data_IF_500335204080
#
_entry.id   IF_500335204080
#
_cell.length_a   1.000
_cell.length_b   1.000
_cell.length_c   1.000
_cell.angle_alpha   90.00
_cell.angle_beta   90.00
_cell.angle_gamma   90.00
#
_symmetry.space_group_name_H-M   'P 1'
#
loop_
_entity.id
_entity.type
_entity.pdbx_description
1 polymer ?
#
# COMPACT_ATOMS: atom_id res chain seq x y z
N UNK A 1 36.22 43.65 30.94
CA UNK A 1 35.45 42.49 30.47
C UNK A 1 36.22 41.51 29.48
N UNK A 2 36.92 40.72 30.20
CA UNK A 2 38.47 39.42 29.61
C UNK A 2 37.18 39.22 28.38
N UNK A 3 37.42 39.41 26.76
CA UNK A 3 36.95 38.70 26.19
C UNK A 3 37.86 36.80 25.89
N UNK A 4 39.18 37.05 26.46
CA UNK A 4 40.04 35.57 26.71
C UNK A 4 39.22 34.67 27.20
N UNK A 5 38.09 34.84 27.75
CA UNK A 5 37.15 33.80 28.16
C UNK A 5 35.79 33.15 27.78
N UNK A 6 35.84 34.27 26.63
CA UNK A 6 34.79 33.77 25.44
C UNK A 6 35.01 32.76 24.84
N UNK A 7 36.09 32.50 24.09
CA UNK A 7 36.74 32.36 23.11
C UNK A 7 36.82 30.36 23.73
N UNK A 8 37.06 30.19 25.08
CA UNK A 8 37.30 28.84 25.63
C UNK A 8 35.91 28.19 25.58
N UNK A 9 34.63 28.84 25.19
CA UNK A 9 33.07 27.89 25.30
C UNK A 9 33.01 27.64 24.19
N UNK A 10 33.69 28.32 22.82
CA UNK A 10 33.24 28.08 21.68
C UNK A 10 33.21 26.66 20.89
N UNK A 11 34.42 26.06 20.96
CA UNK A 11 34.79 24.78 20.76
C UNK A 11 33.24 23.51 21.31
N UNK A 12 32.98 23.90 22.34
CA UNK A 12 31.60 23.35 23.41
C UNK A 12 30.61 23.75 22.29
N UNK A 13 30.11 24.70 22.34
CA UNK A 13 29.06 24.96 21.43
C UNK A 13 29.26 24.62 20.19
N UNK A 14 29.92 24.20 19.57
CA UNK A 14 30.14 24.03 18.01
C UNK A 14 29.80 22.49 17.84
N UNK A 15 30.54 21.40 19.36
CA UNK A 15 30.29 20.15 19.31
C UNK A 15 28.46 19.93 20.00
N UNK A 16 28.33 20.78 19.99
CA UNK A 16 26.41 21.02 20.68
C UNK A 16 25.14 20.80 19.04
N UNK A 17 26.44 21.61 18.14
CA UNK A 17 25.60 21.49 17.18
C UNK A 17 25.76 19.95 15.90
N UNK A 18 26.59 19.31 16.35
CA UNK A 18 27.64 18.17 15.53
C UNK A 18 26.56 17.04 16.19
N UNK A 19 25.87 16.61 17.52
CA UNK A 19 24.70 16.03 17.90
C UNK A 19 23.42 15.89 17.56
N UNK A 20 23.16 16.96 16.47
CA UNK A 20 21.68 17.40 16.36
C UNK A 20 21.59 16.05 14.59
N UNK A 21 22.06 15.26 14.27
CA UNK A 21 22.20 14.45 13.47
C UNK A 21 21.95 13.57 14.06
N UNK A 22 20.58 13.00 15.23
CA UNK A 22 20.17 11.93 15.32
C UNK A 22 19.87 11.25 13.85
N UNK A 23 20.85 10.09 14.03
CA UNK A 23 20.42 9.23 12.76
C UNK A 23 18.82 8.59 13.86
N UNK A 24 18.36 8.94 12.65
CA UNK A 24 16.32 8.19 12.43
C UNK A 24 17.11 6.80 12.91
N UNK A 25 16.87 6.34 13.88
CA UNK A 25 16.70 4.78 14.11
C UNK A 25 16.14 4.20 13.01
N UNK A 26 16.09 2.55 12.85
CA UNK A 26 15.62 2.19 12.16
C UNK A 26 14.04 1.95 11.90
N UNK A 27 13.31 2.85 11.11
CA UNK A 27 11.70 3.38 11.21
C UNK A 27 11.15 2.16 11.87
N UNK A 28 10.72 1.80 12.59
CA UNK A 28 9.74 0.49 13.03
C UNK A 28 8.64 0.13 11.74
N UNK A 29 8.63 -1.22 11.44
CA UNK A 29 7.98 -1.73 10.87
C UNK A 29 6.50 -1.55 11.27
N UNK A 30 5.40 -0.67 9.68
CA UNK A 30 4.03 -0.52 10.23
C UNK A 30 3.35 -2.25 11.02
N UNK A 31 2.49 -2.40 11.59
CA UNK A 31 1.90 -3.40 12.35
C UNK A 31 0.91 -3.58 11.63
N UNK A 32 -0.01 -2.36 10.79
CA UNK A 32 -1.48 -2.62 10.50
C UNK A 32 -1.54 -1.99 9.04
N UNK A 33 -2.59 -2.27 8.10
CA UNK A 33 -2.68 -1.77 7.47
C UNK A 33 -2.82 0.16 7.26
N UNK A 34 -3.71 0.13 8.10
CA UNK A 34 -3.73 1.70 8.28
C UNK A 34 -2.26 2.74 8.48
N UNK A 35 -1.47 1.96 9.38
CA UNK A 35 0.15 2.19 9.86
C UNK A 35 0.63 2.49 8.64
N UNK A 36 0.50 1.08 7.77
CA UNK A 36 1.83 1.27 6.21
C UNK A 36 1.42 2.44 5.62
N UNK A 37 -0.23 2.63 5.16
CA UNK A 37 -0.23 3.87 4.85
C UNK A 37 0.08 5.18 5.34
N UNK A 38 -0.49 5.82 6.52
CA UNK A 38 0.14 6.46 6.98
C UNK A 38 1.57 6.82 6.90
N UNK A 39 2.55 5.57 6.75
CA UNK A 39 3.75 5.70 6.98
C UNK A 39 4.38 6.26 5.89
N UNK A 40 3.63 5.57 4.47
CA UNK A 40 4.50 6.03 3.29
C UNK A 40 3.75 7.12 2.21
N UNK A 41 2.48 7.48 2.72
CA UNK A 41 1.55 8.41 1.72
C UNK A 41 2.43 9.67 1.42
N UNK A 42 3.12 10.47 3.01
CA UNK A 42 4.21 11.73 2.34
C UNK A 42 5.38 11.46 1.90
N UNK A 43 6.32 10.01 1.84
CA UNK A 43 7.25 9.54 1.40
C UNK A 43 7.62 9.97 0.27
N UNK A 44 8.81 10.35 -0.08
CA UNK A 44 9.39 10.64 -1.59
C UNK A 44 9.13 9.34 -2.33
N UNK A 45 8.86 8.96 -3.62
CA UNK A 45 8.74 8.02 -4.34
C UNK A 45 7.38 6.89 -4.46
N UNK A 46 6.57 7.63 -3.03
CA UNK A 46 5.67 7.12 -2.97
C UNK A 46 4.08 7.87 -3.90
N UNK A 47 3.22 7.33 -3.84
CA UNK A 47 1.69 7.80 -4.29
C UNK A 47 0.50 6.99 -3.71
N UNK A 48 0.14 7.59 -2.85
CA UNK A 48 -0.76 7.20 -1.98
C UNK A 48 -2.26 8.05 -2.57
N UNK A 49 -3.38 6.73 -2.25
CA UNK A 49 -4.96 7.37 -2.98
C UNK A 49 -5.78 6.79 -2.32
N UNK A 50 -6.97 7.23 -2.15
CA UNK A 50 -8.13 7.02 -1.30
C UNK A 50 -9.22 7.45 -2.30
N UNK A 51 -10.03 6.54 -2.40
CA UNK A 51 -11.39 6.38 -3.13
C UNK A 51 -12.46 6.30 -2.50
N UNK A 52 -13.37 6.89 -2.77
CA UNK A 52 -14.55 6.82 -1.98
C UNK A 52 -15.77 6.09 -2.98
N UNK A 53 -16.57 5.21 -2.49
CA UNK A 53 -17.46 4.61 -3.32
C UNK A 53 -18.04 4.97 -4.59
N UNK A 54 -18.81 6.13 -4.47
CA UNK A 54 -19.17 6.88 -5.68
C UNK A 54 -18.39 7.11 -7.30
N UNK A 55 -16.97 7.11 -6.92
CA UNK A 55 -15.87 7.28 -8.06
C UNK A 55 -15.28 5.74 -8.41
N UNK A 56 -15.70 4.70 -7.67
CA UNK A 56 -15.40 3.37 -8.03
C UNK A 56 -16.45 3.24 -9.27
N UNK A 57 -17.93 3.67 -8.74
CA UNK A 57 -18.87 3.40 -9.39
C UNK A 57 -18.51 3.55 -10.70
N UNK A 58 -18.36 4.72 -10.71
CA UNK A 58 -18.38 5.73 -12.19
C UNK A 58 -16.97 4.88 -13.07
N UNK A 59 -16.07 4.33 -12.46
CA UNK A 59 -15.13 3.67 -13.05
C UNK A 59 -15.63 2.39 -13.58
N UNK A 60 -16.12 1.77 -12.45
CA UNK A 60 -16.53 0.17 -12.81
C UNK A 60 -18.01 0.14 -13.85
N UNK A 61 -18.86 1.33 -13.64
CA UNK A 61 -19.46 1.29 -14.46
C UNK A 61 -19.30 1.97 -16.14
N UNK A 62 -18.23 2.86 -16.55
CA UNK A 62 -17.65 3.03 -17.18
C UNK A 62 -17.08 1.88 -18.16
N UNK A 63 -16.81 0.94 -17.42
CA UNK A 63 -15.89 0.08 -18.31
C UNK A 63 -16.67 -1.38 -18.22
N UNK A 64 -17.61 -1.38 -17.48
CA UNK A 64 -18.84 -2.69 -17.18
C UNK A 64 -19.94 -2.29 -18.31
N UNK A 65 -20.39 -1.94 -19.01
CA UNK A 65 -20.77 -2.00 -20.61
C UNK A 65 -20.44 -3.25 -20.94
N UNK A 66 -19.52 -4.15 -20.49
CA UNK A 66 -19.17 -5.02 -20.75
C UNK A 66 -19.18 -6.59 -19.99
N UNK A 67 -19.79 -5.92 -18.44
CA UNK A 67 -19.49 -6.75 -17.70
C UNK A 67 -21.36 -7.66 -17.29
N UNK A 68 -21.53 -8.55 -17.67
CA UNK A 68 -23.23 -8.86 -17.42
C UNK A 68 -23.39 -9.64 -16.48
N UNK A 69 -22.35 -9.91 -15.46
CA UNK A 69 -22.33 -10.54 -14.58
C UNK A 69 -22.70 -9.42 -13.58
N UNK A 70 -23.81 -9.64 -12.38
CA UNK A 70 -24.38 -9.33 -11.66
C UNK A 70 -23.58 -9.18 -10.29
N UNK A 71 -23.00 -10.43 -9.97
CA UNK A 71 -22.19 -10.63 -8.75
C UNK A 71 -20.95 -10.04 -8.74
N UNK A 72 -20.32 -9.51 -9.76
CA UNK A 72 -19.89 -8.33 -10.05
C UNK A 72 -19.78 -7.04 -9.38
N UNK A 73 -21.04 -6.52 -10.24
CA UNK A 73 -21.92 -5.53 -10.04
C UNK A 73 -21.58 -5.65 -8.09
N UNK A 74 -22.82 -6.25 -7.78
CA UNK A 74 -22.52 -6.30 -6.67
C UNK A 74 -21.47 -6.50 -5.32
N UNK A 75 -20.12 -6.62 -6.04
CA UNK A 75 -18.73 -7.11 -5.33
C UNK A 75 -18.69 -5.83 -5.19
N UNK A 76 -18.22 -4.79 -6.23
CA UNK A 76 -18.05 -2.83 -6.91
C UNK A 76 -18.96 -2.61 -5.44
N UNK A 77 -20.57 -2.78 -5.60
CA UNK A 77 -21.63 -1.92 -5.13
C UNK A 77 -21.02 -2.16 -3.42
N UNK A 78 -20.48 -3.11 -2.81
CA UNK A 78 -20.08 -3.28 -1.63
C UNK A 78 -18.70 -2.74 -1.13
N UNK A 79 -18.34 -2.39 -1.94
CA UNK A 79 -16.74 -1.84 -1.69
C UNK A 79 -17.42 -0.38 -0.32
N UNK A 80 -16.88 -0.24 0.14
CA UNK A 80 -16.89 1.32 1.30
C UNK A 80 -15.63 1.77 0.68
N UNK A 81 -14.40 1.10 1.19
CA UNK A 81 -13.51 2.46 0.66
C UNK A 81 -12.25 1.84 -0.36
N UNK A 82 -11.93 2.03 -1.16
CA UNK A 82 -10.09 1.87 -1.60
C UNK A 82 -9.64 2.76 -1.18
N UNK A 83 -7.93 2.19 -0.86
CA UNK A 83 -6.85 2.75 -0.31
C UNK A 83 -6.06 2.08 -1.86
N UNK A 84 -4.95 2.47 -2.25
CA UNK A 84 -3.90 2.28 -3.28
C UNK A 84 -2.97 3.02 -2.94
N UNK A 85 -1.67 2.62 -2.51
CA UNK A 85 -0.40 2.69 -2.35
C UNK A 85 0.37 2.17 -3.38
N UNK A 86 1.44 3.37 -4.16
CA UNK A 86 2.34 2.71 -5.33
C UNK A 86 3.87 3.16 -4.92
N UNK A 87 4.74 2.35 -5.17
CA UNK A 87 6.13 2.78 -5.08
C UNK A 87 7.15 2.74 -6.19
N UNK A 88 7.54 3.58 -6.70
CA UNK A 88 8.55 3.50 -7.78
C UNK A 88 9.69 3.66 -7.42
N UNK A 89 10.45 3.49 -7.37
CA UNK A 89 12.45 2.92 -6.97
C UNK A 89 13.04 4.15 -7.98
N UNK A 90 13.84 5.34 -7.40
CA UNK A 90 14.54 6.01 -8.52
C UNK A 90 15.70 5.92 -8.17
N UNK A 91 16.31 5.41 -7.20
CA UNK A 91 17.88 4.86 -6.73
C UNK A 91 17.84 3.62 -6.47
N UNK A 92 19.33 3.18 -6.09
CA UNK A 92 19.67 1.97 -5.72
C UNK A 92 19.12 1.60 -4.51
N UNK A 93 19.07 2.57 -3.12
CA UNK A 93 18.79 2.36 -1.92
C UNK A 93 17.06 2.13 -1.76
N UNK A 94 16.45 3.43 -3.16
CA UNK A 94 15.28 2.42 -3.28
C UNK A 94 15.32 1.37 -3.59
N UNK A 95 15.45 0.95 -4.57
CA UNK A 95 15.27 -0.53 -5.24
C UNK A 95 15.55 -1.72 -3.83
N UNK A 96 16.53 -1.43 -2.77
CA UNK A 96 16.68 -2.59 -1.72
C UNK A 96 15.64 -2.18 -0.71
N UNK A 97 14.69 -1.39 -0.51
CA UNK A 97 13.58 -1.01 0.39
C UNK A 97 12.45 -1.27 -0.43
N UNK A 98 13.03 -1.24 -1.81
CA UNK A 98 11.81 -2.19 -1.95
C UNK A 98 11.68 -3.75 -2.09
N UNK A 99 12.70 -4.69 -2.61
CA UNK A 99 13.35 -5.76 -2.78
C UNK A 99 13.23 -6.93 -1.65
N UNK A 100 13.36 -5.74 -0.25
CA UNK A 100 13.51 -6.55 1.09
C UNK A 100 13.30 -6.27 2.38
N UNK A 101 12.27 -4.98 1.68
CA UNK A 101 11.72 -3.70 3.39
C UNK A 101 10.23 -4.06 3.20
N UNK A 102 9.37 -3.48 1.60
CA UNK A 102 8.57 -3.17 1.78
C UNK A 102 7.29 -4.75 1.62
N UNK A 103 8.10 -5.94 1.01
CA UNK A 103 7.86 -6.80 0.53
C UNK A 103 6.95 -7.35 2.63
N UNK A 104 8.77 -7.50 3.27
CA UNK A 104 8.68 -8.27 4.62
C UNK A 104 7.93 -7.41 5.76
N UNK A 105 7.88 -6.03 5.33
CA UNK A 105 7.22 -5.44 6.41
C UNK A 105 4.89 -5.01 5.76
N UNK A 106 4.81 -5.71 4.81
CA UNK A 106 3.90 -6.16 4.35
C UNK A 106 3.34 -7.44 4.92
N UNK A 107 4.01 -7.93 4.56
CA UNK A 107 3.86 -9.83 5.10
C UNK A 107 3.79 -9.43 6.94
N UNK A 108 4.56 -8.87 7.36
CA UNK A 108 3.88 -8.36 8.77
C UNK A 108 2.95 -8.34 9.38
N UNK A 109 2.53 -6.95 8.57
CA UNK A 109 1.34 -6.29 9.26
C UNK A 109 0.24 -7.64 8.52
N UNK A 110 0.29 -8.01 7.61
CA UNK A 110 -0.84 -9.23 7.23
C UNK A 110 -0.98 -10.32 8.52
N UNK A 111 0.07 -10.54 8.96
CA UNK A 111 0.20 -11.63 10.06
C UNK A 111 -0.63 -10.47 11.04
N UNK A 112 -0.23 -9.73 11.82
CA UNK A 112 -0.56 -9.23 12.79
C UNK A 112 -1.93 -9.34 13.02
N UNK A 113 -2.59 -8.53 11.50
CA UNK A 113 -3.98 -8.52 11.41
C UNK A 113 -4.95 -9.50 11.06
N UNK A 114 -4.02 -10.69 11.41
CA UNK A 114 -4.66 -12.03 10.84
C UNK A 114 -5.59 -12.21 9.16
N UNK A 115 -4.60 -11.09 8.55
CA UNK A 115 -5.12 -11.64 7.47
C UNK A 115 -4.95 -13.31 6.84
N UNK A 116 -5.69 -13.73 5.92
CA UNK A 116 -5.71 -15.23 5.29
C UNK A 116 -5.41 -14.96 4.14
N UNK A 117 -3.89 -15.93 3.71
CA UNK A 117 -3.64 -15.66 2.06
C UNK A 117 -5.02 -16.61 1.40
N UNK A 118 -5.55 -15.81 0.01
CA UNK A 118 -6.37 -16.34 -0.76
C UNK A 118 -5.48 -16.87 -1.72
N UNK A 119 -5.73 -18.37 -1.57
CA UNK A 119 -5.07 -19.28 -2.96
C UNK A 119 -6.27 -18.84 -4.39
N UNK A 120 -5.58 -17.79 -4.73
CA UNK A 120 -6.37 -17.64 -6.17
C UNK A 120 -5.31 -18.29 -7.15
N UNK A 121 -5.76 -19.08 -7.94
CA UNK A 121 -5.05 -19.51 -9.50
C UNK A 121 -4.22 -18.16 -10.01
N UNK A 122 -3.37 -17.89 -10.21
CA UNK A 122 -2.58 -16.39 -10.67
C UNK A 122 -3.28 -16.40 -11.99
N UNK A 123 -4.31 -15.30 -11.59
CA UNK A 123 -4.92 -14.70 -12.56
C UNK A 123 -4.02 -13.56 -13.24
N UNK A 124 -3.26 -14.32 -14.02
CA UNK A 124 -2.32 -13.30 -14.93
C UNK A 124 -3.57 -12.31 -15.88
N UNK A 125 -3.61 -11.02 -15.74
CA UNK A 125 -4.11 -10.27 -15.96
C UNK A 125 -3.18 -9.19 -16.49
N UNK A 126 -2.33 -9.79 -18.04
CA UNK A 126 -1.36 -9.39 -18.60
C UNK A 126 0.37 -9.65 -17.49
N UNK A 127 1.23 -8.81 -17.38
CA UNK A 127 2.54 -9.83 -16.73
C UNK A 127 2.11 -9.16 -15.61
N UNK A 128 1.41 -8.79 -14.93
CA UNK A 128 1.49 -8.39 -13.30
C UNK A 128 1.04 -9.52 -12.65
N UNK A 129 1.90 -9.51 -11.34
CA UNK A 129 1.74 -10.65 -10.30
C UNK A 129 0.86 -9.99 -9.55
N UNK A 130 0.06 -10.12 -8.85
CA UNK A 130 -0.92 -9.60 -7.78
C UNK A 130 -0.76 -11.17 -6.50
N UNK A 131 -0.61 -10.88 -5.47
CA UNK A 131 -1.19 -11.59 -3.98
C UNK A 131 -1.84 -11.07 -4.09
N UNK A 132 -3.08 -12.17 -2.65
CA UNK A 132 -4.05 -11.21 -2.46
C UNK A 132 -4.18 -12.02 -0.71
N UNK A 133 -4.44 -10.95 0.36
CA UNK A 133 -5.11 -11.61 1.27
C UNK A 133 -6.62 -11.04 1.90
N UNK A 134 -6.96 -12.05 2.63
CA UNK A 134 -8.36 -11.26 2.96
C UNK A 134 -8.76 -11.29 5.08
N UNK A 135 -9.52 -10.49 5.54
CA UNK A 135 -9.82 -10.40 6.63
C UNK A 135 -11.24 -10.77 6.71
N UNK A 136 -11.65 -11.06 7.65
CA UNK A 136 -12.94 -11.99 7.66
C UNK A 136 -13.73 -11.51 9.23
N UNK A 137 -14.80 -11.45 9.45
CA UNK A 137 -15.44 -11.42 10.71
C UNK A 137 -16.82 -12.39 10.31
N UNK A 138 -16.54 -13.19 10.52
CA UNK A 138 -17.94 -14.59 10.55
C UNK A 138 -17.76 -15.06 9.10
N UNK A 139 -18.45 -15.31 8.98
CA UNK A 139 -19.01 -15.50 7.33
C UNK A 139 -18.56 -14.55 5.94
N UNK A 140 -18.11 -13.38 6.75
CA UNK A 140 -18.08 -12.58 5.69
C UNK A 140 -16.62 -12.02 5.40
N UNK A 141 -16.09 -11.33 4.53
CA UNK A 141 -15.00 -11.14 3.71
C UNK A 141 -14.64 -9.17 4.29
N UNK A 142 -14.58 -8.57 5.41
CA UNK A 142 -14.72 -7.16 5.52
C UNK A 142 -13.46 -6.63 4.70
N UNK A 143 -11.95 -6.91 4.69
CA UNK A 143 -10.81 -6.68 3.77
C UNK A 143 -10.44 -7.80 2.59
N UNK A 144 -10.05 -7.42 1.67
CA UNK A 144 -9.27 -7.69 0.79
C UNK A 144 -7.65 -6.61 0.52
N UNK A 145 -6.80 -6.84 0.61
CA UNK A 145 -5.52 -6.18 0.18
C UNK A 145 -4.85 -7.40 -0.85
N UNK A 146 -4.50 -6.60 -1.70
CA UNK A 146 -3.95 -7.17 -2.54
C UNK A 146 -2.16 -6.18 -3.08
N UNK A 147 -0.93 -7.25 -2.96
CA UNK A 147 0.40 -6.94 -3.07
C UNK A 147 0.56 -7.27 -4.48
N UNK A 148 1.64 -6.71 -5.03
CA UNK A 148 2.05 -6.96 -6.49
C UNK A 148 3.22 -5.43 -6.97
N UNK A 149 3.08 -5.74 -8.55
CA UNK A 149 3.80 -4.81 -9.36
C UNK A 149 3.52 -4.40 -10.41
N UNK A 150 3.66 -3.35 -11.16
CA UNK A 150 2.72 -2.97 -12.11
C UNK A 150 3.80 -3.85 -13.23
N UNK A 151 2.67 -3.89 -13.62
CA UNK A 151 3.18 -4.78 -15.43
C UNK A 151 4.24 -4.18 -16.14
N UNK A 152 3.81 -2.83 -16.44
CA UNK A 152 4.98 -1.83 -17.08
C UNK A 152 6.34 -1.54 -16.33
N UNK A 153 6.20 -1.85 -15.13
CA UNK A 153 7.17 -1.65 -14.06
C UNK A 153 7.50 -2.56 -13.21
N UNK A 154 8.16 -3.48 -13.55
CA UNK A 154 8.58 -4.60 -12.81
C UNK A 154 9.36 -4.27 -10.99
N UNK A 155 9.80 -3.50 -10.92
CA UNK A 155 10.33 -2.72 -9.99
C UNK A 155 9.73 -2.27 -9.10
N UNK A 156 8.58 -1.68 -9.81
CA UNK A 156 7.42 -0.84 -8.68
C UNK A 156 7.01 -1.92 -7.49
N UNK A 157 6.58 -1.58 -6.25
CA UNK A 157 5.28 -2.12 -5.51
C UNK A 157 4.12 -1.40 -5.66
N UNK A 158 2.90 -2.12 -5.54
CA UNK A 158 1.79 -2.04 -4.95
C UNK A 158 1.28 -2.60 -4.26
N UNK A 159 0.64 -1.64 -3.79
CA UNK A 159 -0.94 -2.27 -2.45
C UNK A 159 -1.87 -1.60 -2.91
N UNK A 160 -3.24 -2.41 -2.77
CA UNK A 160 -4.14 -2.03 -2.67
C UNK A 160 -4.77 -2.80 -1.09
N UNK A 161 -5.82 -1.81 -0.70
CA UNK A 161 -6.56 -2.42 0.23
C UNK A 161 -8.28 -1.65 0.34
N UNK A 162 -8.52 -2.98 -0.27
CA UNK A 162 -10.34 -2.64 -0.33
C UNK A 162 -11.43 -3.35 0.64
N UNK A 163 -12.24 -2.01 1.63
CA UNK A 163 -12.74 -2.62 2.45
C UNK A 163 -14.00 -2.83 1.81
N UNK A 164 -15.16 -3.76 2.68
CA UNK A 164 -16.42 -3.39 2.08
C UNK A 164 -17.04 -4.77 3.59
N UNK A 165 -18.37 -5.45 2.59
CA UNK A 165 -18.90 -6.23 3.14
C UNK A 165 -19.17 -7.34 2.08
N UNK A 166 -18.29 -8.01 1.63
CA UNK A 166 -18.10 -9.18 0.95
C UNK A 166 -18.41 -10.66 0.91
N UNK A 167 -19.28 -11.60 0.35
CA UNK A 167 -18.97 -13.03 0.32
C UNK A 167 -17.76 -13.78 -0.53
N UNK A 168 -17.57 -15.00 -0.01
CA UNK A 168 -16.54 -15.79 -0.89
C UNK A 168 -16.47 -15.58 -2.05
N UNK A 169 -17.44 -15.66 -3.05
CA UNK A 169 -18.05 -15.51 -4.74
C UNK A 169 -17.95 -13.83 -5.19
N UNK A 170 -17.83 -13.15 -4.37
CA UNK A 170 -17.64 -11.56 -4.39
C UNK A 170 -16.05 -10.72 -4.69
N UNK A 171 -15.16 -12.01 -3.43
CA UNK A 171 -14.16 -11.92 -3.54
C UNK A 171 -12.99 -12.34 -4.86
N UNK A 172 -13.89 -13.54 -4.97
CA UNK A 172 -13.29 -14.20 -6.17
C UNK A 172 -13.67 -13.00 -7.59
N UNK A 173 -14.86 -12.59 -7.54
CA UNK A 173 -15.03 -11.46 -8.73
C UNK A 173 -13.83 -10.29 -8.44
N UNK A 174 -13.58 -9.31 -7.10
CA UNK A 174 -13.12 -8.88 -7.35
C UNK A 174 -11.51 -9.14 -7.46
N UNK A 175 -11.10 -10.31 -7.26
CA UNK A 175 -9.65 -10.52 -7.52
C UNK A 175 -9.39 -10.55 -9.16
N UNK A 176 -10.61 -10.78 -10.39
CA UNK A 176 -11.03 -10.22 -11.23
C UNK A 176 -10.51 -9.31 -12.08
N UNK A 177 -11.10 -8.20 -11.24
CA UNK A 177 -11.59 -7.00 -11.42
C UNK A 177 -10.27 -5.60 -11.64
N UNK A 178 -9.93 -6.63 -9.69
CA UNK A 178 -8.72 -5.42 -8.86
C UNK A 178 -7.32 -5.36 -10.02
N UNK A 179 -6.92 -5.91 -10.73
CA UNK A 179 -5.56 -5.45 -11.51
C UNK A 179 -6.00 -4.90 -12.65
N UNK A 180 -6.85 -4.61 -13.38
CA UNK A 180 -7.69 -3.50 -14.53
C UNK A 180 -7.92 -2.42 -13.86
N UNK A 181 -7.65 -2.48 -13.02
CA UNK A 181 -8.23 -0.86 -12.17
C UNK A 181 -7.12 -0.38 -11.53
N UNK A 182 -6.14 -1.22 -10.88
CA UNK A 182 -4.86 -0.32 -11.04
C UNK A 182 -4.41 0.47 -11.51
N UNK A 183 -3.82 0.19 -12.72
CA UNK A 183 -3.50 1.05 -14.15
C UNK A 183 -3.95 2.46 -14.67
N UNK A 184 -5.67 2.53 -13.50
CA UNK A 184 -6.78 3.76 -13.56
C UNK A 184 -6.25 4.88 -12.14
N UNK A 185 -6.59 3.94 -10.93
CA UNK A 185 -6.51 4.32 -9.89
C UNK A 185 -4.86 4.65 -9.72
N UNK A 186 -3.92 4.45 -10.36
CA UNK A 186 -2.76 5.43 -9.95
C UNK A 186 -2.58 6.05 -11.36
N UNK A 187 -3.21 6.74 -12.08
CA UNK A 187 -3.18 7.64 -12.79
C UNK A 187 -3.12 8.81 -11.95
#
# INVERSE_FOLDING_TARGET
MNLSRLLRFWPLLVLLWLGACRAAGPEKPARTVAEFFNKYESRSGFRATSYQPDFLTRIVLGRLGKISDAEALQAVTNIRTVRAITFAPTSASSRDLNERGLQNEVDGLLRNERYEPLSTRETSAGNAQYRYAVRRSGDKVTEVVATGRQADAPESFVMLAVSGNFTQSQVDQLTKILPGMTGEILK
#
